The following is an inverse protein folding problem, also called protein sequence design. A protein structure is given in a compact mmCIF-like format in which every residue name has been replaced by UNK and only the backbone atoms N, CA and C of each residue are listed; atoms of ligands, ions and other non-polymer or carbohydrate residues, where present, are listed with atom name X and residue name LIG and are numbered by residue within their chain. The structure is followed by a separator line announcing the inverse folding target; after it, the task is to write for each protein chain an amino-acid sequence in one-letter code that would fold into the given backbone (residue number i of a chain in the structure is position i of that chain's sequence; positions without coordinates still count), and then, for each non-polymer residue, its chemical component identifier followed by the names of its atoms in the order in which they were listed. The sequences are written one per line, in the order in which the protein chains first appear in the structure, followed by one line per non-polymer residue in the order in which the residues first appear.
data_IF_991446507781
#
_entry.id   IF_991446507781
#
_cell.length_a   1.000
_cell.length_b   1.000
_cell.length_c   1.000
_cell.angle_alpha   90.00
_cell.angle_beta   90.00
_cell.angle_gamma   90.00
#
_symmetry.space_group_name_H-M   'P 1'
#
loop_
_entity.id
_entity.type
_entity.pdbx_description
1 polymer ?
#
# COMPACT_ATOMS: atom_id res chain seq x y z
N UNK A 1 -56.57 66.52 -18.55
CA UNK A 1 -55.44 65.89 -19.47
C UNK A 1 -54.43 65.50 -19.19
N UNK A 2 -53.72 66.49 -18.08
CA UNK A 2 -52.49 65.81 -17.37
C UNK A 2 -52.39 64.50 -16.50
N UNK A 3 -53.23 64.26 -15.55
CA UNK A 3 -53.32 63.61 -14.73
C UNK A 3 -53.39 61.69 -14.68
N UNK A 4 -54.01 61.51 -16.33
CA UNK A 4 -54.04 60.18 -16.94
C UNK A 4 -52.87 59.95 -17.71
N UNK A 5 -51.97 60.15 -17.51
CA UNK A 5 -50.93 59.92 -18.11
C UNK A 5 -49.34 59.94 -16.49
N UNK A 6 -49.67 60.36 -15.93
CA UNK A 6 -48.60 59.94 -14.69
C UNK A 6 -49.57 58.66 -14.02
N UNK A 7 -50.75 58.88 -13.92
CA UNK A 7 -51.13 57.23 -13.55
C UNK A 7 -50.89 56.39 -14.27
N UNK A 8 -50.79 56.17 -15.98
CA UNK A 8 -50.95 55.44 -16.44
C UNK A 8 -49.00 54.51 -15.95
N UNK A 9 -47.95 55.90 -16.02
CA UNK A 9 -46.61 55.99 -15.90
C UNK A 9 -46.84 54.51 -14.62
N UNK A 10 -47.48 55.40 -13.33
CA UNK A 10 -47.23 54.97 -12.17
C UNK A 10 -47.33 53.46 -12.49
N UNK A 11 -48.30 52.83 -12.57
CA UNK A 11 -49.47 51.53 -12.97
C UNK A 11 -48.27 51.05 -13.83
N UNK A 12 -47.82 51.04 -14.89
CA UNK A 12 -46.51 50.43 -15.28
C UNK A 12 -45.83 50.50 -14.94
N UNK A 13 -45.46 51.18 -14.01
CA UNK A 13 -44.01 51.10 -13.04
C UNK A 13 -43.92 49.70 -11.91
N UNK A 14 -45.41 50.14 -11.10
CA UNK A 14 -45.64 49.22 -10.11
C UNK A 14 -45.93 47.57 -10.65
N UNK A 15 -46.49 47.60 -11.80
CA UNK A 15 -46.18 46.39 -12.84
C UNK A 15 -45.33 45.52 -13.11
N UNK A 16 -44.43 46.24 -13.63
CA UNK A 16 -43.00 46.10 -13.85
C UNK A 16 -42.48 46.13 -12.40
N UNK A 17 -42.62 46.68 -11.47
CA UNK A 17 -41.55 46.13 -10.38
C UNK A 17 -42.27 44.97 -9.64
N UNK A 18 -43.85 44.09 -9.38
CA UNK A 18 -44.31 43.53 -9.24
C UNK A 18 -43.78 42.08 -10.17
N UNK A 19 -43.38 42.32 -11.61
CA UNK A 19 -43.01 41.35 -12.15
C UNK A 19 -41.19 41.08 -11.68
N UNK A 20 -40.45 41.82 -11.96
CA UNK A 20 -39.49 41.65 -10.94
C UNK A 20 -39.00 41.13 -9.88
N UNK A 21 -39.73 41.42 -8.57
CA UNK A 21 -40.02 40.76 -7.64
C UNK A 21 -40.50 38.98 -7.67
N UNK A 22 -41.08 39.08 -8.60
CA UNK A 22 -41.75 37.02 -8.91
C UNK A 22 -40.45 37.04 -9.91
N UNK A 23 -39.67 37.52 -10.80
CA UNK A 23 -38.47 36.86 -10.78
C UNK A 23 -37.81 36.64 -9.64
N UNK A 24 -37.16 37.33 -8.78
CA UNK A 24 -36.12 37.05 -8.04
C UNK A 24 -36.90 36.02 -6.89
N UNK A 25 -37.91 36.20 -6.55
CA UNK A 25 -38.25 35.03 -6.04
C UNK A 25 -38.52 33.50 -6.66
N UNK A 26 -38.79 33.51 -8.02
CA UNK A 26 -38.37 32.91 -8.89
C UNK A 26 -37.05 32.11 -8.68
N UNK A 27 -35.67 32.71 -8.98
CA UNK A 27 -34.36 32.82 -8.77
C UNK A 27 -34.04 32.36 -7.32
N UNK A 28 -34.58 33.07 -6.63
CA UNK A 28 -34.03 32.44 -5.10
C UNK A 28 -34.51 30.85 -4.77
N UNK A 29 -36.04 30.32 -5.30
CA UNK A 29 -36.25 28.75 -5.43
C UNK A 29 -35.38 28.46 -6.13
N UNK A 30 -35.33 28.76 -7.23
CA UNK A 30 -34.28 27.67 -8.60
C UNK A 30 -32.67 27.74 -7.83
N UNK A 31 -32.26 28.76 -7.05
CA UNK A 31 -30.68 28.61 -6.49
C UNK A 31 -31.31 27.63 -4.94
N UNK A 32 -32.10 28.03 -4.17
CA UNK A 32 -32.26 27.11 -3.12
C UNK A 32 -32.76 25.28 -3.62
N UNK A 33 -33.19 25.36 -4.55
CA UNK A 33 -33.57 24.18 -5.42
C UNK A 33 -32.12 23.12 -5.42
N UNK A 34 -31.04 24.26 -6.69
CA UNK A 34 -30.27 23.17 -6.34
C UNK A 34 -29.16 23.26 -5.28
N UNK A 35 -28.90 23.66 -4.35
CA UNK A 35 -27.78 24.01 -3.42
C UNK A 35 -28.87 22.85 -2.46
N UNK A 36 -30.33 22.77 -2.55
CA UNK A 36 -30.36 21.66 -1.70
C UNK A 36 -30.35 20.15 -2.32
N UNK A 37 -30.59 20.06 -3.82
CA UNK A 37 -30.19 18.76 -4.71
C UNK A 37 -28.58 18.92 -4.60
N UNK A 38 -27.73 19.73 -4.32
CA UNK A 38 -25.91 19.41 -4.10
C UNK A 38 -25.70 19.19 -2.96
N UNK A 39 -26.43 19.52 -1.92
CA UNK A 39 -26.05 19.02 -0.32
C UNK A 39 -26.68 17.39 -0.06
N UNK A 40 -27.60 16.99 -0.70
CA UNK A 40 -28.66 15.84 -0.74
C UNK A 40 -27.55 14.67 -1.34
N UNK A 41 -26.95 15.50 -2.94
CA UNK A 41 -26.45 14.67 -3.55
C UNK A 41 -25.15 14.04 -2.73
N UNK A 42 -24.25 15.15 -2.54
CA UNK A 42 -23.14 14.95 -1.36
C UNK A 42 -23.53 13.93 -0.25
N UNK A 43 -24.03 14.48 0.49
CA UNK A 43 -24.81 13.47 1.89
C UNK A 43 -24.87 12.19 1.46
N UNK A 44 -25.04 11.72 0.51
CA UNK A 44 -25.87 10.31 -0.40
C UNK A 44 -24.27 9.42 -0.67
N UNK A 45 -23.06 10.20 -1.79
CA UNK A 45 -22.35 9.73 -1.95
C UNK A 45 -21.56 8.75 -0.98
N UNK A 46 -21.48 9.29 0.37
CA UNK A 46 -20.74 8.04 1.19
C UNK A 46 -21.11 6.72 0.67
N UNK A 47 -22.62 6.35 1.28
CA UNK A 47 -23.45 5.85 1.04
C UNK A 47 -23.60 4.90 -0.03
N UNK A 48 -23.71 5.95 -1.19
CA UNK A 48 -23.77 4.93 -2.90
C UNK A 48 -22.07 4.43 -2.98
N UNK A 49 -20.91 4.98 -2.67
CA UNK A 49 -19.73 4.43 -2.79
C UNK A 49 -19.67 2.94 -1.91
N UNK A 50 -20.01 3.17 -0.25
CA UNK A 50 -20.50 1.43 0.07
C UNK A 50 -20.88 1.11 -0.82
N UNK A 51 -22.42 1.16 -0.99
CA UNK A 51 -23.34 0.34 -1.49
C UNK A 51 -22.53 0.00 -2.49
N UNK A 52 -21.64 0.10 -3.58
CA UNK A 52 -21.20 0.00 -4.77
C UNK A 52 -19.67 -0.85 -4.65
N UNK A 53 -18.90 -0.34 -3.29
CA UNK A 53 -17.76 -1.32 -2.84
C UNK A 53 -18.70 -2.79 -2.93
N UNK A 54 -19.67 -2.92 -2.06
CA UNK A 54 -20.12 -4.15 -1.50
C UNK A 54 -20.80 -4.92 -2.35
N UNK A 55 -21.28 -4.09 -3.15
CA UNK A 55 -21.93 -5.15 -5.04
C UNK A 55 -21.08 -5.47 -5.41
N UNK A 56 -19.65 -4.74 -5.97
CA UNK A 56 -18.55 -5.13 -6.39
C UNK A 56 -17.92 -6.72 -6.17
N UNK A 57 -18.02 -6.31 -5.01
CA UNK A 57 -16.63 -7.58 -4.48
C UNK A 57 -17.88 -8.82 -3.64
N UNK A 58 -19.36 -8.56 -3.45
CA UNK A 58 -19.89 -9.51 -3.32
C UNK A 58 -20.48 -10.28 -3.89
N UNK A 59 -20.41 -10.05 -5.44
CA UNK A 59 -20.44 -10.86 -6.65
C UNK A 59 -19.33 -12.33 -6.39
N UNK A 60 -19.90 -13.27 -6.17
CA UNK A 60 -19.51 -14.30 -6.88
C UNK A 60 -18.23 -14.78 -7.93
N UNK A 61 -18.15 -13.81 -8.67
CA UNK A 61 -16.57 -13.45 -9.80
C UNK A 61 -15.84 -12.74 -9.27
N UNK A 62 -15.83 -12.01 -7.97
CA UNK A 62 -14.78 -11.68 -7.25
C UNK A 62 -14.34 -11.96 -5.87
N UNK A 63 -14.77 -13.03 -5.31
CA UNK A 63 -14.86 -13.95 -4.53
C UNK A 63 -13.32 -14.13 -3.97
N UNK A 64 -12.83 -14.03 -3.40
CA UNK A 64 -11.55 -14.34 -3.08
C UNK A 64 -11.36 -15.58 -3.00
N UNK A 65 -9.93 -15.78 -3.61
CA UNK A 65 -9.67 -17.46 -3.63
C UNK A 65 -7.99 -17.64 -3.10
N UNK A 66 -8.39 -16.68 -2.09
CA UNK A 66 -6.86 -16.40 -1.12
C UNK A 66 -7.05 -17.47 0.21
N UNK A 67 -5.96 -17.93 0.59
CA UNK A 67 -5.78 -18.77 2.06
C UNK A 67 -4.35 -18.01 2.61
N UNK A 68 -3.87 -18.50 3.72
CA UNK A 68 -2.89 -18.44 4.58
C UNK A 68 -1.77 -19.05 4.13
N UNK A 69 -0.43 -18.60 4.06
CA UNK A 69 0.70 -18.82 3.84
C UNK A 69 1.04 -20.53 3.83
N UNK A 70 0.30 -20.94 5.80
CA UNK A 70 0.56 -21.51 6.09
C UNK A 70 -0.46 -22.91 5.77
N UNK A 71 -0.99 -22.49 4.59
CA UNK A 71 -2.67 -23.62 4.71
C UNK A 71 -2.08 -24.88 3.39
N UNK A 72 -0.74 -24.91 3.29
CA UNK A 72 -0.59 -26.22 2.36
C UNK A 72 -0.40 -25.89 0.51
N UNK A 73 -0.29 -24.67 0.61
CA UNK A 73 0.51 -23.89 -0.48
C UNK A 73 1.61 -25.02 -1.30
N UNK A 74 1.92 -25.16 -2.40
CA UNK A 74 3.06 -26.26 -2.60
C UNK A 74 4.29 -24.82 -2.93
N UNK A 75 3.57 -23.54 -3.29
CA UNK A 75 4.20 -22.45 -3.00
C UNK A 75 5.50 -22.34 -1.96
N UNK A 76 4.79 -22.64 -0.61
CA UNK A 76 5.77 -22.80 0.45
C UNK A 76 6.47 -23.93 1.12
N UNK A 77 7.00 -24.91 0.41
CA UNK A 77 8.01 -26.19 0.69
C UNK A 77 8.81 -25.79 1.44
N UNK A 78 8.14 -25.79 2.80
CA UNK A 78 9.37 -25.36 4.18
C UNK A 78 10.01 -26.65 4.23
N UNK A 79 10.53 -27.34 3.76
CA UNK A 79 11.53 -28.74 3.23
C UNK A 79 12.72 -27.95 2.11
N UNK A 80 12.47 -26.76 1.49
CA UNK A 80 13.54 -26.01 0.38
C UNK A 80 14.18 -25.08 1.22
N UNK A 81 15.77 -25.06 0.44
CA UNK A 81 16.51 -24.69 1.37
C UNK A 81 16.34 -23.64 1.87
N UNK A 82 16.99 -22.88 3.01
CA UNK A 82 16.98 -21.67 3.45
C UNK A 82 17.38 -20.28 2.79
N UNK A 83 17.72 -20.26 1.26
CA UNK A 83 17.54 -18.85 0.43
C UNK A 83 16.31 -18.67 -0.23
N UNK A 84 15.20 -19.42 -0.29
CA UNK A 84 14.17 -19.37 -0.87
C UNK A 84 12.94 -18.88 0.42
N UNK A 85 11.96 -17.85 -0.12
CA UNK A 85 11.14 -17.57 1.00
C UNK A 85 11.54 -16.24 2.00
N UNK A 86 12.31 -15.35 1.61
CA UNK A 86 12.58 -14.46 2.22
C UNK A 86 11.38 -13.04 1.50
N UNK A 87 11.11 -12.28 2.75
CA UNK A 87 10.09 -11.60 2.55
C UNK A 87 10.19 -10.61 0.85
N UNK A 88 11.29 -10.08 0.62
CA UNK A 88 11.28 -9.85 -0.84
C UNK A 88 11.45 -10.59 -1.97
N UNK A 89 11.10 -11.83 -1.61
CA UNK A 89 10.99 -12.45 -2.76
C UNK A 89 9.97 -13.12 -3.26
N UNK A 90 8.80 -12.20 -2.45
CA UNK A 90 7.15 -12.25 -2.90
C UNK A 90 6.60 -10.66 -3.13
N UNK A 91 5.69 -10.72 -4.24
CA UNK A 91 4.58 -10.19 -4.74
C UNK A 91 3.55 -9.89 -3.69
N UNK A 92 3.00 -8.94 -3.18
CA UNK A 92 2.43 -8.96 -1.69
C UNK A 92 1.20 -7.92 -2.28
N UNK A 93 -0.16 -8.62 -2.11
CA UNK A 93 -1.59 -8.18 -2.20
C UNK A 93 -1.46 -6.54 -1.03
N UNK A 94 -1.88 -5.37 -1.94
CA UNK A 94 -1.46 -4.18 -1.71
C UNK A 94 -2.53 -2.98 -1.84
N UNK A 95 -2.80 -2.70 -0.79
CA UNK A 95 -4.15 -1.26 -1.35
C UNK A 95 -3.54 0.04 -1.17
N UNK A 96 -4.03 1.03 -2.05
CA UNK A 96 -3.99 2.07 -1.98
C UNK A 96 -5.09 2.74 -1.16
N UNK A 97 -4.49 3.78 -0.26
CA UNK A 97 -5.85 5.10 0.53
C UNK A 97 -7.14 3.71 1.11
N UNK A 98 -6.87 2.80 1.68
CA UNK A 98 -7.68 1.37 1.93
C UNK A 98 -9.19 1.92 2.49
N UNK A 99 -8.89 3.21 3.03
CA UNK A 99 -10.14 3.67 3.43
C UNK A 99 -11.36 4.45 2.36
N UNK A 100 -11.09 4.66 1.18
CA UNK A 100 -11.22 4.94 0.06
C UNK A 100 -12.30 4.01 -0.70
N UNK A 101 -13.65 4.88 -0.90
CA UNK A 101 -14.53 3.91 -1.97
C UNK A 101 -14.93 4.71 -3.09
N UNK A 102 -14.61 6.08 -3.27
CA UNK A 102 -14.72 6.58 -4.31
C UNK A 102 -13.51 7.42 -4.71
N UNK A 103 -13.88 9.18 -4.75
CA UNK A 103 -12.42 9.46 -5.47
C UNK A 103 -11.48 10.25 -3.81
N UNK A 104 -10.62 10.36 -4.27
CA UNK A 104 -9.35 10.87 -2.89
C UNK A 104 -9.68 12.50 -2.72
N UNK A 105 -10.59 13.23 -3.68
CA UNK A 105 -10.76 14.50 -3.57
C UNK A 105 -12.56 14.97 -3.80
N UNK A 106 -13.05 15.37 -3.05
CA UNK A 106 -14.00 15.86 -2.87
C UNK A 106 -15.46 14.87 -2.58
N UNK A 107 -15.14 13.88 -1.98
CA UNK A 107 -15.43 12.25 -1.55
C UNK A 107 -15.28 12.55 -0.01
N UNK A 108 -15.90 11.34 0.40
CA UNK A 108 -15.80 10.44 1.77
C UNK A 108 -15.38 9.80 1.82
N UNK A 109 -14.10 9.22 3.28
CA UNK A 109 -13.85 7.79 3.46
C UNK A 109 -14.70 7.62 4.58
N UNK A 110 -14.54 6.00 4.93
CA UNK A 110 -15.40 4.76 5.82
C UNK A 110 -14.79 4.01 5.74
N UNK A 111 -15.64 3.36 6.62
CA UNK A 111 -14.51 2.00 7.20
C UNK A 111 -15.54 0.47 6.44
N UNK A 112 -15.99 0.85 5.36
CA UNK A 112 -16.19 -0.43 4.65
C UNK A 112 -15.45 -0.40 3.58
N UNK A 113 -14.99 0.37 2.70
CA UNK A 113 -13.67 -0.21 1.97
C UNK A 113 -13.04 -0.94 2.86
N UNK A 114 -12.48 -0.43 3.77
CA UNK A 114 -11.06 -0.85 4.64
C UNK A 114 -11.60 -2.75 5.10
N UNK A 115 -13.12 -2.92 5.09
CA UNK A 115 -13.18 -3.88 5.66
C UNK A 115 -13.41 -5.19 4.25
N UNK A 116 -13.53 -4.26 3.35
CA UNK A 116 -14.02 -5.29 2.07
C UNK A 116 -12.53 -5.29 0.99
N UNK A 117 -11.34 -4.62 1.40
CA UNK A 117 -9.90 -4.38 0.84
C UNK A 117 -9.30 -5.83 2.22
N UNK A 118 -9.69 -5.85 3.32
CA UNK A 118 -9.07 -7.00 4.15
C UNK A 118 -9.88 -8.17 3.56
N UNK A 119 -10.99 -8.14 3.35
CA UNK A 119 -11.64 -9.33 3.04
C UNK A 119 -11.37 -9.87 1.85
N UNK A 120 -10.98 -9.35 0.96
CA UNK A 120 -10.50 -9.30 -0.70
C UNK A 120 -8.91 -10.02 -0.17
N UNK A 121 -8.65 -10.10 1.05
CA UNK A 121 -7.00 -10.95 1.36
C UNK A 121 -5.69 -9.66 0.77
N UNK A 122 -5.93 -8.26 1.16
CA UNK A 122 -4.79 -7.46 0.81
C UNK A 122 -4.27 -7.45 2.50
N UNK A 123 -2.50 -7.38 1.92
CA UNK A 123 -1.96 -7.17 3.19
C UNK A 123 -0.64 -6.47 3.38
N UNK A 124 -1.09 -5.77 2.51
CA UNK A 124 -0.26 -3.73 2.46
C UNK A 124 -1.43 -3.08 2.41
N UNK A 125 -2.15 -2.44 3.27
CA UNK A 125 -2.94 -1.44 4.28
C UNK A 125 -1.93 -0.16 3.45
N UNK A 126 -2.32 0.79 3.24
CA UNK A 126 -2.28 2.30 2.85
C UNK A 126 -3.26 3.21 3.06
N UNK A 127 -2.50 4.39 4.28
CA UNK A 127 -3.34 5.06 4.71
C UNK A 127 -2.66 6.67 5.06
N UNK A 128 -3.00 8.09 4.82
CA UNK A 128 -2.92 9.56 5.08
C UNK A 128 -3.39 9.35 6.31
N UNK A 129 -2.64 9.89 7.10
CA UNK A 129 -2.70 10.26 8.65
C UNK A 129 -2.89 12.13 8.90
N UNK A 130 -4.19 12.93 8.69
CA UNK A 130 -3.82 13.97 9.34
C UNK A 130 -4.28 13.99 11.15
N UNK A 131 -4.07 15.27 11.32
CA UNK A 131 -4.77 15.76 12.75
C UNK A 131 -5.59 16.93 12.19
N UNK A 132 -7.06 16.64 13.40
CA UNK A 132 -8.04 17.38 13.29
C UNK A 132 -8.49 17.19 15.01
N UNK A 133 -8.62 18.97 15.00
CA UNK A 133 -8.94 19.25 16.83
C UNK A 133 -8.14 18.13 17.60
N UNK A 134 -6.50 18.42 17.62
CA UNK A 134 -5.32 17.75 18.19
C UNK A 134 -6.00 16.31 18.32
N UNK A 135 -6.71 15.77 17.22
CA UNK A 135 -6.85 13.96 17.32
C UNK A 135 -6.50 13.55 16.36
N UNK A 136 -5.60 12.07 15.61
CA UNK A 136 -5.32 11.37 14.54
C UNK A 136 -6.86 11.10 14.20
N UNK A 137 -6.42 11.29 12.77
CA UNK A 137 -7.64 10.91 11.60
C UNK A 137 -6.89 10.48 10.59
N UNK A 138 -7.63 9.17 9.60
CA UNK A 138 -7.46 8.89 8.47
C UNK A 138 -8.23 9.97 7.64
N UNK A 139 -7.37 10.14 5.99
CA UNK A 139 -8.16 10.74 5.58
C UNK A 139 -7.35 10.64 3.95
N UNK A 140 -8.03 11.16 3.27
CA UNK A 140 -7.35 11.26 1.62
C UNK A 140 -7.57 12.58 0.67
N UNK A 141 -6.24 12.52 -0.16
CA UNK A 141 -5.78 13.97 -0.80
C UNK A 141 -5.60 13.60 -2.05
N UNK A 142 -6.35 14.02 -3.17
CA UNK A 142 -5.96 14.48 -4.30
C UNK A 142 -5.48 15.21 -4.85
N UNK A 143 -4.44 16.31 -3.51
CA UNK A 143 -3.80 17.54 -3.72
C UNK A 143 -2.46 17.09 -4.29
N UNK A 144 -1.21 17.78 -4.52
CA UNK A 144 -0.23 17.44 -5.05
C UNK A 144 0.71 18.41 -3.55
N UNK A 145 -0.53 19.02 -2.60
CA UNK A 145 -0.13 19.54 -1.52
C UNK A 145 -0.22 18.50 -0.62
N UNK A 146 1.27 18.01 0.75
CA UNK A 146 1.36 16.71 1.91
C UNK A 146 0.30 16.87 2.66
N UNK A 147 -0.17 18.33 2.63
CA UNK A 147 -0.72 18.70 4.27
C UNK A 147 -2.31 19.31 4.08
N UNK A 148 -2.47 19.18 2.68
CA UNK A 148 -3.86 19.41 2.37
C UNK A 148 -4.71 17.67 2.31
N UNK A 149 -6.00 18.28 2.87
CA UNK A 149 -6.82 17.19 3.14
C UNK A 149 -8.01 17.31 2.26
N UNK A 150 -8.08 16.42 1.18
CA UNK A 150 -9.56 16.26 0.15
C UNK A 150 -10.16 16.00 0.14
N UNK A 151 -10.20 14.75 1.51
CA UNK A 151 -12.10 14.23 1.68
C UNK A 151 -12.78 15.31 2.93
N UNK A 152 -13.92 15.07 2.17
CA UNK A 152 -15.16 15.93 3.17
C UNK A 152 -15.07 15.74 4.85
N UNK A 153 -14.73 14.62 4.87
CA UNK A 153 -14.69 13.92 6.56
C UNK A 153 -12.95 12.93 6.29
N UNK A 154 -13.03 12.58 7.87
CA UNK A 154 -11.84 12.10 8.02
C UNK A 154 -12.41 10.83 9.25
N UNK A 155 -11.97 9.96 9.10
CA UNK A 155 -11.96 8.62 10.51
C UNK A 155 -10.81 8.42 11.52
N UNK A 156 -11.42 8.75 12.67
CA UNK A 156 -10.63 8.52 14.09
C UNK A 156 -9.65 7.13 13.81
N UNK A 157 -8.07 7.54 13.47
CA UNK A 157 -6.91 6.31 13.67
C UNK A 157 -6.91 5.30 15.22
N UNK A 158 -6.70 6.28 16.26
CA UNK A 158 -7.09 5.45 17.29
C UNK A 158 -8.58 5.17 17.80
N UNK A 159 -8.74 4.59 19.22
CA UNK A 159 -10.03 4.33 19.88
C UNK A 159 -10.64 2.81 19.24
N UNK A 160 -11.58 2.48 20.35
CA UNK A 160 -12.26 1.19 19.63
C UNK A 160 -13.05 1.14 18.23
N UNK A 161 -13.34 2.24 17.44
CA UNK A 161 -14.07 2.67 16.64
C UNK A 161 -12.71 3.19 15.40
N UNK A 162 -11.97 3.00 15.70
CA UNK A 162 -10.89 3.64 14.78
C UNK A 162 -10.39 2.73 14.40
N UNK A 163 -9.43 3.16 13.14
CA UNK A 163 -9.04 2.59 12.11
C UNK A 163 -8.20 1.35 12.18
N UNK A 164 -7.41 1.85 13.30
CA UNK A 164 -6.47 0.80 13.50
C UNK A 164 -7.05 -0.44 14.20
N UNK A 165 -8.31 -0.31 15.11
CA UNK A 165 -9.07 -1.22 15.84
C UNK A 165 -9.70 -2.10 15.00
N UNK A 166 -10.34 -1.45 13.65
CA UNK A 166 -11.04 -2.55 12.84
C UNK A 166 -9.89 -2.90 11.85
N UNK A 167 -8.82 -2.59 11.91
CA UNK A 167 -7.78 -3.55 11.09
C UNK A 167 -7.18 -4.74 12.00
N UNK A 168 -7.16 -3.97 13.21
CA UNK A 168 -6.88 -5.99 14.38
C UNK A 168 -8.17 -6.61 14.86
N UNK A 169 -8.98 -5.91 14.33
CA UNK A 169 -10.44 -7.29 14.35
C UNK A 169 -10.67 -7.75 13.02
N UNK A 170 -10.50 -7.12 11.86
CA UNK A 170 -10.95 -7.65 10.40
C UNK A 170 -9.59 -8.19 9.78
N UNK A 171 -8.39 -8.13 10.42
CA UNK A 171 -7.42 -8.80 9.19
C UNK A 171 -6.75 -9.95 10.11
N UNK A 172 -7.14 -10.14 11.15
CA UNK A 172 -6.68 -11.35 11.52
C UNK A 172 -7.75 -12.81 12.45
N UNK A 173 -9.06 -12.25 11.85
CA UNK A 173 -9.58 -13.14 12.60
C UNK A 173 -10.70 -13.77 11.33
N UNK A 174 -10.92 -15.41 11.51
CA UNK A 174 -11.46 -15.99 10.51
C UNK A 174 -12.58 -15.47 10.42
N UNK A 175 -13.59 -15.40 9.31
CA UNK A 175 -14.54 -15.01 9.01
C UNK A 175 -14.36 -13.61 8.27
N UNK A 176 -13.56 -12.88 8.39
CA UNK A 176 -13.58 -11.74 8.07
C UNK A 176 -12.35 -11.47 7.01
N UNK A 177 -11.96 -12.34 6.98
CA UNK A 177 -10.51 -11.90 6.29
C UNK A 177 -10.01 -13.77 5.91
N UNK A 178 -9.44 -13.74 4.68
CA UNK A 178 -9.28 -15.20 3.96
C UNK A 178 -7.84 -16.03 4.65
N UNK A 179 -7.12 -14.70 5.06
CA UNK A 179 -5.36 -15.25 5.41
C UNK A 179 -5.34 -14.48 6.69
N UNK A 180 -5.66 -15.38 7.57
CA UNK A 180 -5.62 -14.34 8.91
C UNK A 180 -4.18 -14.60 9.47
N UNK A 181 -3.72 -15.66 9.13
CA UNK A 181 -1.76 -16.02 9.85
C UNK A 181 -1.49 -15.37 8.26
N UNK A 182 -1.74 -14.78 8.25
CA UNK A 182 -0.38 -13.65 7.42
C UNK A 182 -0.18 -12.93 7.79
N UNK A 183 1.34 -12.18 7.87
CA UNK A 183 1.39 -10.94 8.25
C UNK A 183 1.24 -9.76 7.87
N UNK A 184 0.76 -8.59 8.06
CA UNK A 184 0.36 -7.21 7.44
C UNK A 184 1.46 -6.16 7.74
N UNK A 185 0.99 -5.30 6.42
CA UNK A 185 2.63 -3.97 6.34
C UNK A 185 0.94 -3.25 6.81
N UNK A 186 1.58 -1.98 6.90
CA UNK A 186 0.50 -0.88 7.57
C UNK A 186 1.34 0.52 7.27
N UNK A 187 0.99 0.99 5.87
CA UNK A 187 2.19 1.83 5.27
C UNK A 187 1.12 3.22 5.92
N UNK A 188 1.78 4.27 6.47
CA UNK A 188 1.66 5.34 7.38
C UNK A 188 2.22 6.60 6.10
N UNK A 189 0.99 7.37 5.77
CA UNK A 189 1.80 8.99 4.93
C UNK A 189 1.23 9.66 5.64
N UNK A 190 2.25 10.01 6.74
CA UNK A 190 2.29 11.53 7.72
C UNK A 190 1.74 12.91 7.61
N UNK A 191 1.13 13.19 7.76
CA UNK A 191 0.93 14.69 7.27
C UNK A 191 0.37 15.79 8.16
N UNK A 192 0.87 14.99 9.27
CA UNK A 192 0.50 15.58 10.71
C UNK A 192 2.04 16.20 11.12
N UNK A 193 2.06 17.28 11.83
CA UNK A 193 3.22 17.35 12.85
C UNK A 193 3.58 16.86 13.85
N UNK A 194 5.20 16.99 14.31
CA UNK A 194 6.05 16.44 15.74
C UNK A 194 5.05 16.25 17.03
N UNK A 195 4.21 16.86 17.02
CA UNK A 195 3.68 16.87 18.05
C UNK A 195 2.56 15.66 18.74
N UNK A 196 2.47 14.92 17.28
CA UNK A 196 1.05 13.92 17.58
C UNK A 196 2.34 12.82 17.34
N UNK A 197 3.26 12.67 17.27
CA UNK A 197 3.89 11.35 17.02
C UNK A 197 3.72 10.28 18.63
N UNK A 198 3.63 11.32 19.84
CA UNK A 198 3.70 10.19 21.14
C UNK A 198 2.19 9.71 20.78
N UNK A 199 0.89 10.41 20.72
CA UNK A 199 -0.33 9.84 20.44
C UNK A 199 -0.30 9.12 19.09
N UNK A 200 0.58 9.10 18.33
CA UNK A 200 0.48 7.92 17.27
C UNK A 200 1.15 6.92 17.52
N UNK A 201 2.52 6.94 18.64
CA UNK A 201 2.87 5.86 19.00
C UNK A 201 1.97 5.19 20.12
N UNK A 202 1.28 5.57 20.55
CA UNK A 202 0.37 5.43 21.58
C UNK A 202 -0.76 4.48 20.91
N UNK A 203 -1.50 4.99 20.15
CA UNK A 203 -2.27 4.19 19.24
C UNK A 203 -1.99 3.01 18.55
N UNK A 204 -0.64 3.01 17.92
CA UNK A 204 -0.07 1.63 17.42
C UNK A 204 0.37 0.65 18.25
N UNK A 205 0.82 0.87 19.75
CA UNK A 205 1.34 0.40 20.54
C UNK A 205 -0.37 -0.42 21.48
N UNK A 206 -0.77 0.34 21.56
CA UNK A 206 -2.04 -0.28 22.62
C UNK A 206 -2.87 -1.02 21.80
N UNK A 207 -2.91 -0.83 20.14
CA UNK A 207 -3.65 -1.42 19.22
C UNK A 207 -3.14 -2.58 19.05
N UNK A 208 -1.99 -2.74 18.64
CA UNK A 208 -1.24 -4.44 17.98
C UNK A 208 -0.04 -4.31 19.39
N UNK A 209 0.44 -4.49 19.98
CA UNK A 209 1.30 -4.87 21.32
C UNK A 209 1.87 -6.05 20.99
N UNK A 210 2.10 -7.37 21.51
CA UNK A 210 2.29 -8.04 20.59
C UNK A 210 2.91 -8.33 19.24
N UNK A 211 1.58 -8.08 18.37
CA UNK A 211 2.20 -8.15 17.49
C UNK A 211 2.79 -7.43 16.33
N UNK A 212 3.56 -5.75 17.17
CA UNK A 212 4.51 -5.58 16.88
C UNK A 212 5.83 -6.11 16.80
N UNK A 213 6.50 -5.98 15.63
CA UNK A 213 8.32 -6.25 15.93
C UNK A 213 8.81 -5.55 16.73
N UNK A 214 10.03 -6.43 17.61
CA UNK A 214 10.75 -5.63 18.35
C UNK A 214 11.90 -4.63 18.15
N UNK A 215 12.10 -4.30 18.97
CA UNK A 215 12.78 -2.70 18.85
C UNK A 215 14.68 -3.51 17.44
N UNK A 216 15.11 -4.46 17.67
CA UNK A 216 15.67 -5.15 16.64
C UNK A 216 15.20 -4.50 15.28
N UNK A 217 13.88 -4.57 14.92
CA UNK A 217 13.83 -4.21 13.16
C UNK A 217 12.94 -3.13 13.77
N UNK A 218 13.32 -2.16 14.34
CA UNK A 218 13.03 -0.77 14.83
C UNK A 218 13.74 0.22 13.91
N UNK A 219 13.38 1.53 14.00
CA UNK A 219 14.50 2.71 13.62
C UNK A 219 14.64 2.43 12.12
N UNK A 220 13.18 2.08 11.00
CA UNK A 220 13.63 1.82 9.80
C UNK A 220 14.68 0.87 9.61
N UNK A 221 15.00 -0.65 10.14
CA UNK A 221 16.36 -0.92 9.79
C UNK A 221 17.42 -0.40 9.93
N UNK A 222 17.89 0.65 10.36
CA UNK A 222 19.23 1.51 10.78
C UNK A 222 20.09 0.47 11.64
N UNK A 223 21.40 0.21 10.62
CA UNK A 223 22.55 -0.46 11.75
C UNK A 223 23.05 0.28 12.35
N UNK A 224 22.87 1.20 12.47
CA UNK A 224 23.40 2.65 14.24
C UNK A 224 22.55 2.39 15.05
N UNK A 225 21.08 2.18 15.09
CA UNK A 225 20.17 1.77 15.88
C UNK A 225 20.51 1.00 16.62
N UNK A 226 19.47 1.29 18.15
CA UNK A 226 19.61 0.79 19.23
C UNK A 226 19.28 -0.50 19.10
N UNK A 227 19.94 -1.52 19.25
CA UNK A 227 19.41 -2.81 19.14
C UNK A 227 19.63 -3.57 17.69
N UNK A 228 20.42 -2.58 17.28
CA UNK A 228 21.57 -3.37 15.44
C UNK A 228 19.90 -3.57 14.70
N UNK A 229 19.98 -3.15 13.48
CA UNK A 229 18.86 -3.08 12.81
C UNK A 229 18.69 -4.10 11.96
N UNK A 230 17.85 -4.90 11.92
CA UNK A 230 17.64 -6.41 11.40
C UNK A 230 16.98 -5.96 9.47
N UNK A 231 17.19 -5.99 8.98
CA UNK A 231 17.20 -6.41 7.61
C UNK A 231 15.64 -7.13 7.25
N UNK A 232 14.14 -6.65 7.47
CA UNK A 232 12.93 -7.18 7.19
C UNK A 232 13.18 -7.98 5.96
N UNK A 233 13.33 -7.79 4.66
CA UNK A 233 13.55 -7.83 3.25
C UNK A 233 14.42 -9.22 3.03
N UNK A 234 15.27 -9.86 4.05
CA UNK A 234 16.12 -10.56 4.51
C UNK A 234 15.64 -11.97 5.05
N UNK A 235 14.97 -11.39 6.17
CA UNK A 235 13.94 -12.18 6.78
C UNK A 235 13.08 -13.32 5.65
N UNK A 236 13.02 -14.44 6.48
CA UNK A 236 11.66 -15.30 6.19
C UNK A 236 10.45 -14.73 6.42
N UNK A 237 9.84 -14.59 5.54
CA UNK A 237 8.59 -14.28 5.48
C UNK A 237 7.53 -15.20 6.39
N UNK A 238 7.98 -16.39 6.65
CA UNK A 238 7.09 -17.32 7.40
C UNK A 238 7.51 -16.91 8.69
N UNK A 239 8.57 -16.35 9.23
CA UNK A 239 8.90 -15.71 10.54
C UNK A 239 7.73 -15.01 11.25
N UNK A 240 6.89 -14.46 10.25
CA UNK A 240 6.51 -13.24 10.71
C UNK A 240 4.62 -13.75 10.45
N UNK A 241 5.04 -14.57 9.97
CA UNK A 241 3.58 -15.36 10.00
C UNK A 241 2.70 -15.97 11.10
N UNK A 242 1.76 -15.90 11.39
CA UNK A 242 0.88 -16.82 12.99
C UNK A 242 0.89 -18.27 12.94
N UNK A 243 0.58 -18.49 13.74
CA UNK A 243 0.70 -20.17 14.56
C UNK A 243 -0.45 -20.41 14.87
N UNK A 244 -1.00 -21.91 15.44
CA UNK A 244 -1.56 -21.49 16.51
C UNK A 244 -1.34 -21.45 18.14
N UNK A 245 -0.22 -20.80 18.09
CA UNK A 245 0.10 -20.24 19.58
C UNK A 245 0.21 -19.02 19.39
N UNK A 246 0.50 -18.26 18.14
CA UNK A 246 1.02 -16.82 18.25
C UNK A 246 0.65 -15.83 16.50
N UNK A 247 0.25 -15.16 17.30
CA UNK A 247 -0.56 -14.16 16.35
C UNK A 247 0.37 -13.59 14.95
N UNK A 248 -0.11 -13.47 13.63
CA UNK A 248 0.72 -12.70 13.03
C UNK A 248 1.23 -11.40 13.13
N UNK A 249 2.21 -10.99 12.53
CA UNK A 249 3.50 -9.47 12.66
C UNK A 249 2.74 -8.54 12.39
N UNK A 250 2.88 -7.70 12.36
CA UNK A 250 2.59 -6.26 12.19
C UNK A 250 3.85 -5.38 11.60
N UNK A 251 4.32 -4.95 10.33
CA UNK A 251 5.18 -4.34 9.85
C UNK A 251 4.42 -3.17 9.60
N UNK A 252 5.55 -1.48 10.11
CA UNK A 252 5.07 -0.63 9.99
C UNK A 252 6.23 -0.02 8.75
N UNK A 253 5.48 0.84 7.86
CA UNK A 253 5.94 1.12 6.84
C UNK A 253 5.59 3.24 6.96
N UNK A 254 6.44 3.87 6.65
CA UNK A 254 6.42 5.21 6.98
C UNK A 254 6.96 5.45 5.34
N UNK A 255 6.42 6.69 4.74
CA UNK A 255 6.19 7.16 3.35
C UNK A 255 7.72 8.26 3.77
N UNK A 256 8.40 8.42 2.43
CA UNK A 256 9.76 9.29 2.22
C UNK A 256 9.58 10.76 2.62
N UNK A 257 8.57 11.81 2.86
CA UNK A 257 7.98 12.83 2.60
C UNK A 257 7.79 13.44 4.03
N UNK A 258 7.75 12.92 5.15
CA UNK A 258 7.64 13.27 6.34
C UNK A 258 8.59 12.67 7.33
N UNK A 259 10.05 13.09 7.71
CA UNK A 259 10.82 12.27 8.64
C UNK A 259 10.62 12.85 10.00
N UNK A 260 9.91 13.53 10.87
CA UNK A 260 9.93 13.92 11.37
C UNK A 260 9.31 13.30 12.60
N UNK A 261 9.15 11.89 12.41
CA UNK A 261 9.38 10.92 13.22
C UNK A 261 10.65 10.47 14.18
N UNK A 262 11.66 11.08 13.61
CA UNK A 262 13.18 10.55 13.80
C UNK A 262 13.81 11.37 15.23
N UNK A 263 14.09 10.99 16.18
CA UNK A 263 14.41 10.90 17.96
C UNK A 263 13.02 10.91 18.24
N UNK A 264 11.74 10.59 17.82
CA UNK A 264 10.62 10.35 18.92
C UNK A 264 10.41 8.81 19.35
N UNK A 265 9.79 8.28 20.14
CA UNK A 265 9.10 7.33 20.51
C UNK A 265 8.52 6.33 19.48
N UNK A 266 8.27 7.01 18.54
CA UNK A 266 7.69 6.38 16.93
C UNK A 266 8.42 5.63 16.37
N UNK A 267 9.82 6.24 16.13
CA UNK A 267 10.74 6.02 15.30
C UNK A 267 11.58 4.20 16.00
N UNK A 268 11.18 3.88 17.28
CA UNK A 268 11.43 2.35 17.51
C UNK A 268 10.37 1.55 16.82
N UNK A 269 9.21 2.38 16.53
CA UNK A 269 7.98 1.32 15.72
C UNK A 269 8.36 0.58 14.21
N UNK A 270 9.07 2.08 13.77
CA UNK A 270 8.80 2.06 11.99
C UNK A 270 10.10 0.95 11.89
N UNK A 271 9.42 -0.23 11.13
CA UNK A 271 10.42 -1.26 10.55
C UNK A 271 11.13 -0.50 9.01
N UNK A 272 10.13 -0.21 8.26
CA UNK A 272 10.83 0.53 7.28
C UNK A 272 10.47 2.29 6.55
N UNK A 273 10.91 2.48 5.69
CA UNK A 273 10.40 4.16 5.54
C UNK A 273 10.85 4.06 3.83
N UNK A 274 9.94 4.61 3.04
CA UNK A 274 10.17 4.95 1.71
C UNK A 274 11.60 5.48 1.28
N UNK A 275 12.33 5.76 1.98
CA UNK A 275 13.96 5.80 1.71
C UNK A 275 15.08 5.31 2.47
N UNK A 276 14.48 4.08 3.45
CA UNK A 276 15.32 3.34 3.86
C UNK A 276 16.05 3.16 3.08
N UNK A 277 17.78 1.79 3.75
CA UNK A 277 18.24 1.14 2.81
C UNK A 277 17.47 0.00 2.07
N UNK A 278 16.53 -0.72 2.50
CA UNK A 278 16.01 -2.10 2.12
C UNK A 278 14.42 -1.42 1.87
N UNK A 279 13.90 -0.69 1.66
CA UNK A 279 12.76 0.24 1.00
C UNK A 279 12.98 1.37 0.15
N UNK A 280 12.19 1.12 -1.46
CA UNK A 280 12.13 2.70 -1.90
C UNK A 280 10.50 2.51 -2.26
N UNK A 281 10.45 3.50 -2.51
CA UNK A 281 9.24 4.32 -2.67
C UNK A 281 9.25 4.73 -3.98
N UNK A 282 8.00 4.56 -4.69
CA UNK A 282 8.02 4.93 -6.10
C UNK A 282 7.02 5.42 -7.01
N UNK A 283 6.61 6.30 -7.48
CA UNK A 283 5.51 6.38 -8.53
C UNK A 283 4.92 5.61 -9.75
N UNK A 284 3.77 5.79 -10.21
CA UNK A 284 3.79 5.03 -11.57
C UNK A 284 4.95 5.19 -12.37
N UNK A 285 4.78 6.43 -12.75
CA UNK A 285 5.93 7.20 -13.46
C UNK A 285 7.23 6.84 -13.23
N UNK A 286 7.71 6.79 -12.16
CA UNK A 286 9.08 6.54 -11.67
C UNK A 286 9.50 4.88 -12.38
N UNK A 287 8.18 4.38 -12.15
CA UNK A 287 8.68 2.68 -12.61
C UNK A 287 8.52 2.67 -14.07
N UNK A 288 7.04 3.14 -14.79
CA UNK A 288 6.72 3.38 -16.18
C UNK A 288 8.14 3.98 -17.53
N UNK A 289 8.81 4.97 -17.08
CA UNK A 289 9.79 5.50 -17.33
C UNK A 289 11.17 5.11 -16.82
N UNK A 290 11.05 4.12 -16.10
CA UNK A 290 12.59 4.03 -15.62
C UNK A 290 13.78 3.87 -16.97
N UNK A 291 15.21 4.42 -16.92
CA UNK A 291 16.21 5.01 -17.70
C UNK A 291 16.78 3.56 -17.58
N UNK A 292 16.69 3.32 -16.46
CA UNK A 292 17.46 2.06 -15.71
C UNK A 292 16.99 0.63 -15.65
N UNK A 293 16.41 -0.33 -16.01
CA UNK A 293 15.42 -1.58 -15.60
C UNK A 293 16.17 -2.41 -15.27
N UNK A 294 17.20 -2.58 -15.55
CA UNK A 294 18.15 -3.55 -14.76
C UNK A 294 18.62 -3.27 -13.61
N UNK A 295 18.99 -2.11 -13.20
CA UNK A 295 19.50 -1.81 -11.95
C UNK A 295 18.35 -1.88 -10.89
N UNK A 296 16.91 -1.79 -11.33
CA UNK A 296 15.74 -1.53 -10.82
C UNK A 296 15.51 -3.22 -10.34
N UNK A 297 15.57 -4.39 -11.47
CA UNK A 297 15.09 -5.62 -11.44
C UNK A 297 16.40 -6.19 -10.03
N UNK A 298 17.73 -5.77 -10.40
CA UNK A 298 18.54 -5.86 -8.90
C UNK A 298 18.34 -5.48 -7.96
N UNK A 299 18.24 -4.12 -7.56
CA UNK A 299 17.39 -3.95 -6.68
C UNK A 299 16.46 -3.94 -5.96
N UNK A 300 15.40 -4.78 -6.87
CA UNK A 300 14.30 -5.80 -6.22
C UNK A 300 14.54 -7.15 -5.61
N UNK A 301 15.67 -7.70 -6.13
CA UNK A 301 16.40 -8.95 -5.99
C UNK A 301 16.62 -8.94 -4.58
N UNK A 302 17.48 -7.84 -3.83
CA UNK A 302 17.81 -7.41 -2.69
C UNK A 302 16.98 -6.71 -2.00
N UNK A 303 15.96 -5.86 -2.24
CA UNK A 303 15.37 -5.23 -1.79
C UNK A 303 14.23 -4.85 -1.90
N UNK A 304 12.87 -4.53 -0.96
CA UNK A 304 11.67 -3.78 -1.10
C UNK A 304 11.66 -2.71 -2.09
N UNK A 305 10.47 -2.71 -3.41
CA UNK A 305 10.00 -1.76 -3.84
C UNK A 305 8.48 -1.58 -3.57
N UNK A 306 7.68 -0.44 -2.98
CA UNK A 306 6.31 -0.18 -2.99
C UNK A 306 6.23 0.94 -3.95
N UNK A 307 4.95 0.74 -4.57
CA UNK A 307 4.67 1.80 -5.85
C UNK A 307 3.26 1.97 -5.35
N UNK A 308 2.95 3.54 -6.00
CA UNK A 308 1.76 3.72 -5.62
C UNK A 308 1.37 4.77 -7.22
N UNK A 309 -0.07 4.92 -7.38
CA UNK A 309 -0.63 5.89 -8.36
C UNK A 309 0.27 7.00 -8.51
N UNK A 310 0.26 7.92 -9.72
CA UNK A 310 0.98 9.19 -9.93
C UNK A 310 -0.34 10.29 -9.20
N UNK A 311 0.03 11.37 -8.90
CA UNK A 311 -0.76 12.33 -8.36
C UNK A 311 -1.70 13.46 -9.43
N UNK A 312 -1.38 12.50 -10.17
CA UNK A 312 -2.37 12.91 -11.56
C UNK A 312 -3.60 12.27 -11.87
N UNK A 313 -3.23 10.93 -11.59
CA UNK A 313 -4.08 9.79 -11.86
C UNK A 313 -4.70 8.87 -10.87
N UNK A 314 -5.01 9.76 -10.18
CA UNK A 314 -5.04 8.47 -8.47
C UNK A 314 -6.26 7.80 -8.94
N UNK A 315 -7.28 8.32 -9.35
CA UNK A 315 -8.25 6.67 -9.17
C UNK A 315 -8.42 6.05 -10.55
N UNK A 316 -7.50 5.58 -11.01
CA UNK A 316 -7.26 4.58 -12.27
C UNK A 316 -5.79 3.96 -11.31
N UNK A 317 -6.35 2.53 -11.67
CA UNK A 317 -5.35 1.52 -11.72
C UNK A 317 -4.15 1.52 -12.20
N UNK A 318 -3.06 1.45 -11.71
CA UNK A 318 -1.89 1.52 -11.92
C UNK A 318 -1.83 -0.26 -12.98
N UNK A 319 -0.86 -0.19 -14.02
CA UNK A 319 -0.50 -1.51 -14.40
C UNK A 319 0.47 -2.69 -13.72
N UNK A 320 -0.55 -3.62 -13.04
CA UNK A 320 0.52 -4.00 -11.82
C UNK A 320 1.35 -4.92 -12.19
N UNK A 321 1.06 -5.55 -13.60
CA UNK A 321 1.87 -6.01 -15.01
C UNK A 321 3.13 -6.24 -14.97
N UNK A 322 3.08 -4.78 -15.04
CA UNK A 322 4.35 -4.13 -15.60
C UNK A 322 5.60 -3.88 -14.79
N UNK A 323 4.98 -3.55 -13.19
CA UNK A 323 5.22 -3.19 -11.67
C UNK A 323 6.37 -4.60 -11.26
N UNK A 324 5.66 -5.99 -11.49
CA UNK A 324 5.72 -6.69 -11.07
C UNK A 324 6.94 -7.49 -12.47
N UNK A 325 7.18 -7.16 -13.26
CA UNK A 325 7.93 -7.57 -14.53
C UNK A 325 9.23 -7.24 -13.96
N UNK A 326 9.03 -6.05 -13.05
CA UNK A 326 10.85 -5.32 -12.46
C UNK A 326 10.99 -5.89 -11.64
N UNK A 327 10.08 -6.65 -10.62
CA UNK A 327 10.21 -7.18 -9.61
C UNK A 327 9.40 -6.43 -8.37
N UNK A 328 9.00 -5.49 -8.29
CA UNK A 328 8.17 -4.64 -7.08
C UNK A 328 7.49 -5.53 -6.87
N UNK A 329 7.83 -5.18 -5.10
CA UNK A 329 6.93 -6.44 -4.12
C UNK A 329 5.48 -5.89 -4.22
N UNK A 330 5.48 -4.48 -4.05
CA UNK A 330 4.37 -4.12 -3.09
C UNK A 330 3.85 -2.82 -4.18
N UNK A 331 2.72 -3.27 -4.64
CA UNK A 331 2.29 -2.43 -5.71
C UNK A 331 0.49 -2.44 -5.40
N UNK A 332 0.28 -0.84 -4.93
CA UNK A 332 -0.80 -0.44 -4.42
C UNK A 332 -2.00 0.02 -5.16
N UNK A 333 -2.72 -0.68 -5.13
CA UNK A 333 -4.13 -0.61 -6.66
C UNK A 333 -5.35 0.17 -5.02
N UNK A 334 -6.13 0.58 -6.40
CA UNK A 334 -7.50 1.26 -5.90
C UNK A 334 -8.61 0.31 -5.86
N UNK A 335 -8.79 -0.64 -4.74
CA UNK A 335 -9.78 -1.32 -4.91
C UNK A 335 -11.33 -0.74 -5.28
N UNK A 336 -11.71 0.54 -4.89
CA UNK A 336 -13.05 0.98 -5.59
C UNK A 336 -12.85 0.98 -6.86
N UNK A 337 -11.96 0.95 -7.68
CA UNK A 337 -12.22 0.84 -8.83
C UNK A 337 -11.87 -0.10 -9.52
N UNK A 338 -12.36 -1.41 -10.08
CA UNK A 338 -12.54 -2.41 -10.47
C UNK A 338 -12.43 -2.20 -12.81
N UNK A 339 -11.46 -1.47 -13.16
CA UNK A 339 -10.85 -1.18 -14.32
C UNK A 339 -10.03 -2.78 -14.36
N UNK A 340 -9.57 -2.59 -15.64
CA UNK A 340 -8.97 -4.04 -16.51
C UNK A 340 -7.50 -4.26 -15.77
N UNK A 341 -7.25 -3.20 -14.93
CA UNK A 341 -5.60 -3.54 -14.41
C UNK A 341 -5.74 -3.71 -13.00
N UNK A 342 -7.16 -3.57 -12.39
CA UNK A 342 -7.58 -4.20 -10.96
C UNK A 342 -7.82 -5.65 -11.41
N UNK A 343 -8.53 -6.28 -12.63
CA UNK A 343 -9.11 -7.41 -12.71
C UNK A 343 -7.82 -8.36 -12.91
N UNK A 344 -6.98 -8.36 -13.44
CA UNK A 344 -5.48 -8.81 -14.33
C UNK A 344 -5.15 -8.88 -12.65
N UNK A 345 -4.99 -8.05 -11.70
CA UNK A 345 -4.26 -8.02 -10.42
C UNK A 345 -5.00 -9.25 -9.59
N UNK A 346 -5.99 -9.15 -9.16
CA UNK A 346 -7.41 -9.93 -8.67
C UNK A 346 -6.54 -11.68 -8.98
N UNK A 347 -7.14 -11.70 -10.41
CA UNK A 347 -6.48 -13.33 -11.35
C UNK A 347 -5.64 -13.43 -11.00
N UNK A 348 -4.05 -12.54 -10.90
CA UNK A 348 -2.99 -13.13 -10.37
C UNK A 348 -3.21 -13.62 -8.91
N UNK A 349 -3.39 -12.69 -7.95
CA UNK A 349 -3.40 -13.54 -6.69
C UNK A 349 -4.73 -14.52 -6.50
N UNK A 350 -5.29 -14.80 -6.50
CA UNK A 350 -6.42 -15.34 -6.79
C UNK A 350 -6.00 -16.89 -7.32
N UNK A 351 -5.10 -17.09 -8.75
CA UNK A 351 -4.50 -18.25 -9.34
C UNK A 351 -3.10 -18.77 -8.74
N UNK A 352 -2.49 -17.63 -7.88
CA UNK A 352 -1.34 -17.17 -6.81
C UNK A 352 -1.90 -18.45 -5.68
N UNK A 353 -3.39 -18.33 -5.33
CA UNK A 353 -4.10 -19.12 -3.83
C UNK A 353 -3.51 -18.33 -2.55
N UNK A 354 -2.89 -17.14 -2.72
CA UNK A 354 -2.13 -16.57 -1.43
C UNK A 354 -2.09 -14.65 -1.61
N UNK A 355 -2.03 -14.00 -0.65
CA UNK A 355 -1.61 -12.55 -0.61
C UNK A 355 -0.32 -12.18 -0.92
N UNK A 356 0.37 -13.91 -1.17
CA UNK A 356 2.14 -13.60 -0.72
C UNK A 356 2.57 -13.97 -2.10
N UNK A 357 2.89 -14.21 -3.63
CA UNK A 357 3.08 -14.76 -4.51
C UNK A 357 4.38 -14.69 -4.71
N UNK A 358 5.09 -16.19 -4.40
CA UNK A 358 6.69 -16.00 -5.27
C UNK A 358 6.92 -15.48 -6.77
N UNK A 359 8.28 -14.39 -6.45
CA UNK A 359 8.32 -14.39 -7.47
C UNK A 359 9.37 -15.16 -8.78
N UNK A 360 9.31 -15.32 -9.76
CA UNK A 360 10.35 -15.84 -11.11
C UNK A 360 11.38 -15.73 -10.64
N UNK A 361 12.34 -16.88 -11.16
CA UNK A 361 13.38 -17.13 -10.44
C UNK A 361 14.48 -16.21 -10.88
N UNK A 362 14.11 -15.97 -11.85
CA UNK A 362 15.52 -14.68 -12.42
C UNK A 362 15.00 -13.45 -11.37
N UNK A 363 14.28 -12.94 -11.10
CA UNK A 363 13.66 -11.56 -10.47
C UNK A 363 14.56 -12.28 -8.89
N UNK A 364 14.33 -12.96 -8.25
CA UNK A 364 15.49 -13.61 -6.86
C UNK A 364 16.45 -13.48 -6.91
N UNK A 365 17.08 -13.17 -5.72
CA UNK A 365 18.44 -13.38 -5.49
C UNK A 365 18.69 -15.01 -5.47
N UNK A 366 19.64 -14.95 -6.51
CA UNK A 366 20.04 -16.47 -6.28
C UNK A 366 21.73 -16.51 -5.72
N UNK A 367 21.79 -17.59 -5.19
CA UNK A 367 23.22 -17.88 -4.65
C UNK A 367 24.23 -18.04 -5.69
N UNK A 368 25.18 -17.38 -5.10
CA UNK A 368 26.25 -17.63 -7.33
C UNK A 368 26.72 -19.15 -6.96
N UNK A 369 26.49 -19.76 -7.53
CA UNK A 369 26.92 -20.95 -7.94
C UNK A 369 28.72 -21.04 -7.70
N UNK A 370 28.95 -21.15 -6.89
CA UNK A 370 30.31 -21.41 -6.95
C UNK A 370 30.98 -22.69 -7.94
N UNK A 371 31.65 -23.01 -8.84
CA UNK A 371 31.98 -23.47 -9.69
C UNK A 371 32.89 -24.35 -9.03
N UNK A 372 33.07 -25.53 -8.50
CA UNK A 372 33.85 -26.56 -7.96
C UNK A 372 34.97 -25.72 -8.96
N UNK A 373 36.16 -25.04 -8.74
CA UNK A 373 37.75 -25.69 -9.75
C UNK A 373 37.69 -27.21 -9.76
N UNK A 374 38.12 -27.54 -11.01
CA UNK A 374 38.31 -28.37 -11.40
C UNK A 374 39.71 -28.93 -10.48
N UNK A 375 39.82 -30.12 -9.67
CA UNK A 375 40.58 -30.95 -9.78
C UNK A 375 42.16 -30.62 -10.42
N UNK A 376 43.05 -30.28 -9.59
CA UNK A 376 44.41 -30.31 -10.28
C UNK A 376 44.88 -31.09 -11.53
N UNK A 377 44.92 -30.72 -12.21
CA UNK A 377 45.14 -31.98 -13.07
C UNK A 377 46.65 -32.63 -13.02
N UNK A 378 46.47 -33.93 -13.06
CA UNK A 378 47.17 -35.04 -12.55
C UNK A 378 48.58 -34.48 -13.18
N UNK A 379 49.79 -34.32 -12.99
CA UNK A 379 51.31 -34.08 -13.38
C UNK A 379 51.43 -35.31 -14.21
N UNK A 380 50.80 -36.13 -14.00
CA UNK A 380 51.12 -37.41 -14.94
C UNK A 380 50.56 -37.18 -16.26
N UNK A 381 49.38 -37.10 -16.43
CA UNK A 381 48.87 -37.03 -17.54
C UNK A 381 48.97 -35.74 -18.14
N UNK A 382 49.58 -34.92 -17.78
CA UNK A 382 49.87 -33.98 -18.53
C UNK A 382 50.70 -33.39 -19.70
N UNK A 383 50.30 -32.68 -20.60
CA UNK A 383 50.88 -32.84 -22.01
C UNK A 383 52.03 -31.65 -21.76
N UNK A 384 52.53 -30.58 -20.94
CA UNK A 384 53.70 -30.04 -20.39
C UNK A 384 54.99 -31.04 -20.67
N UNK A 385 55.93 -30.42 -20.77
CA UNK A 385 57.22 -30.58 -21.11
C UNK A 385 57.67 -31.71 -19.83
N UNK A 386 58.08 -32.76 -20.23
CA UNK A 386 58.42 -33.60 -18.72
C UNK A 386 60.19 -33.96 -19.24
N UNK A 387 60.66 -33.50 -18.12
CA UNK A 387 62.31 -33.77 -18.01
C UNK A 387 62.62 -35.57 -18.05
N UNK A 388 62.90 -36.26 -18.44
CA UNK A 388 63.77 -37.45 -18.20
C UNK A 388 64.78 -37.97 -18.03
N UNK A 389 65.39 -37.53 -16.60
CA UNK A 389 67.00 -37.59 -16.41
C UNK A 389 67.18 -38.77 -15.69
N UNK A 390 67.19 -39.82 -16.64
CA UNK A 390 68.30 -41.11 -16.47
C UNK A 390 69.72 -41.25 -16.44
N UNK A 391 70.24 -42.14 -15.55
CA UNK A 391 71.42 -42.26 -15.80
C UNK A 391 72.66 -42.67 -16.93
N UNK A 392 71.43 -43.04 -18.16
CA UNK A 392 72.30 -43.23 -19.64
C UNK A 392 71.25 -42.12 -20.47
N UNK A 393 70.28 -41.38 -20.17
CA UNK A 393 69.43 -40.72 -21.40
C UNK A 393 68.45 -39.14 -20.45
N UNK A 394 68.89 -38.47 -21.48
CA UNK A 394 68.41 -37.14 -20.83
C UNK A 394 67.39 -36.72 -21.97
N UNK A 395 66.59 -36.22 -21.64
CA UNK A 395 65.14 -35.70 -22.68
C UNK A 395 64.47 -35.23 -21.84
N UNK A 396 64.12 -33.71 -22.70
CA UNK A 396 62.47 -33.30 -22.49
C UNK A 396 61.46 -33.47 -23.03
N UNK A 397 60.50 -34.26 -22.86
CA UNK A 397 59.56 -34.72 -24.25
C UNK A 397 58.23 -33.88 -23.80
#
# INVERSE_FOLDING_TARGET
MKNTSYDKLKNIATHTQRFLIQYIWLAIIIIVFFITWYYRNQLNKKSTNNNRMESLYNSSKYFPKISSIHSGNSQFDLNDDTSIGRVRDYYIASSYNSCCGGDFQDDYVSLTPLKEVIFHGARLLDFEIYSVNDDLVVAASGSKSPYLKGTYNSLPLGGNKGVLSIIKSHAFSNGTCPNPRDPLFIHLRIKTNVDHYDKLTKYVSETFGSQLLDASYGYEGRSDAPGGGKNISNERLLDFAGSDSSMAKVIIICDQENKNYRGTAFEELINLSGDSPYLQEKRNKDIQYTQYPKALEEYNKRNLTLTMPDLTNLNDNISSSLHFSYGCQMVCMNYQNMDSNMKSYFEKFNNGGSAFILKPSNLRSQKPVMLKTPPAQNPELSFAAKKIDLPMYKSSI
#
